data_IF_892232950115
#
_entry.id   IF_892232950115
#
_cell.length_a   1.000
_cell.length_b   1.000
_cell.length_c   1.000
_cell.angle_alpha   90.00
_cell.angle_beta   90.00
_cell.angle_gamma   90.00
#
_symmetry.space_group_name_H-M   'P 1'
#
loop_
_entity.id
_entity.type
_entity.pdbx_description
1 polymer ?
#
# COMPACT_ATOMS: atom_id res chain seq x y z
N UNK A 1 -23.09 -3.55 -44.06
CA UNK A 1 -24.05 -3.52 -42.38
C UNK A 1 -24.02 -4.48 -41.87
N UNK A 2 -23.23 -5.75 -40.75
CA UNK A 2 -23.18 -4.30 -39.80
C UNK A 2 -22.24 -5.35 -39.03
N UNK A 3 -20.92 -4.34 -38.66
CA UNK A 3 -19.43 -4.93 -37.63
C UNK A 3 -20.32 -5.16 -36.29
N UNK A 4 -20.03 -6.66 -35.73
CA UNK A 4 -20.61 -6.92 -34.04
C UNK A 4 -19.39 -6.31 -33.73
N UNK A 5 -19.19 -5.29 -33.05
CA UNK A 5 -17.97 -5.03 -31.87
C UNK A 5 -18.87 -5.79 -30.38
N UNK A 6 -17.38 -6.53 -30.39
CA UNK A 6 -17.54 -7.30 -29.15
C UNK A 6 -17.17 -6.64 -28.04
N UNK A 7 -17.64 -5.33 -27.38
CA UNK A 7 -17.07 -4.28 -26.44
C UNK A 7 -16.98 -5.03 -25.20
N UNK A 8 -16.13 -5.60 -24.92
CA UNK A 8 -15.60 -6.57 -23.21
C UNK A 8 -15.28 -5.19 -22.58
N UNK A 9 -16.25 -4.52 -21.63
CA UNK A 9 -16.39 -3.52 -20.61
C UNK A 9 -15.58 -4.47 -19.40
N UNK A 10 -13.59 -4.79 -19.52
CA UNK A 10 -13.41 -4.98 -18.09
C UNK A 10 -13.27 -3.68 -17.32
N UNK A 11 -14.41 -3.48 -16.23
CA UNK A 11 -15.02 -2.89 -15.15
C UNK A 11 -13.75 -3.74 -13.65
N UNK A 12 -12.92 -3.22 -13.72
CA UNK A 12 -12.42 -4.20 -12.24
C UNK A 12 -12.02 -2.24 -11.27
N UNK A 13 -12.85 -2.29 -10.93
CA UNK A 13 -12.91 -1.33 -9.84
C UNK A 13 -13.31 -2.20 -8.41
N UNK A 14 -12.13 -2.61 -7.75
CA UNK A 14 -12.07 -2.82 -6.00
C UNK A 14 -10.57 -2.92 -5.90
N UNK A 15 -10.54 -1.57 -5.12
CA UNK A 15 -10.39 -1.16 -3.64
C UNK A 15 -9.22 -2.09 -3.13
N UNK A 16 -8.20 -1.23 -2.49
CA UNK A 16 -7.02 -1.55 -1.49
C UNK A 16 -7.38 -2.00 -0.53
N UNK A 17 -6.41 -2.47 0.45
CA UNK A 17 -6.45 -3.49 1.44
C UNK A 17 -6.08 -5.05 1.16
N UNK A 18 -5.27 -5.36 0.87
CA UNK A 18 -4.89 -6.83 1.01
C UNK A 18 -5.54 -8.05 0.50
N UNK A 19 -5.66 -7.75 -1.15
CA UNK A 19 -6.44 -8.83 -1.74
C UNK A 19 -5.62 -9.68 -2.25
N UNK A 20 -4.81 -10.82 -1.47
CA UNK A 20 -4.74 -11.90 -1.93
C UNK A 20 -4.67 -12.42 -3.31
N UNK A 21 -3.74 -12.17 -4.07
CA UNK A 21 -3.63 -12.56 -5.41
C UNK A 21 -3.21 -14.01 -5.73
N UNK A 22 -4.03 -14.21 -7.00
CA UNK A 22 -3.39 -15.88 -7.15
C UNK A 22 -2.11 -15.33 -8.44
N UNK A 23 -0.62 -15.64 -8.13
CA UNK A 23 -0.06 -15.51 -8.81
C UNK A 23 0.72 -16.82 -9.70
N UNK A 24 1.07 -16.76 -10.81
CA UNK A 24 1.75 -18.08 -11.27
C UNK A 24 2.66 -18.23 -11.82
N UNK A 25 3.33 -19.13 -11.66
CA UNK A 25 5.00 -19.29 -12.35
C UNK A 25 5.38 -19.00 -13.47
N UNK A 26 6.12 -18.49 -14.14
CA UNK A 26 7.11 -18.06 -15.14
C UNK A 26 6.81 -19.83 -16.13
N UNK A 27 6.72 -20.58 -15.68
CA UNK A 27 6.35 -21.69 -16.64
C UNK A 27 4.74 -22.00 -16.86
N UNK A 28 4.10 -21.41 -16.17
CA UNK A 28 2.76 -21.65 -16.29
C UNK A 28 1.58 -22.56 -15.50
N UNK A 29 2.80 -23.62 -14.89
CA UNK A 29 2.61 -25.04 -14.45
C UNK A 29 1.63 -24.66 -13.23
N UNK A 30 2.11 -23.60 -12.22
CA UNK A 30 1.67 -23.92 -10.60
C UNK A 30 0.94 -22.27 -10.56
N UNK A 31 0.19 -22.28 -9.99
CA UNK A 31 -0.49 -21.27 -9.16
C UNK A 31 -0.70 -21.16 -7.32
N UNK A 32 -0.82 -20.05 -7.32
CA UNK A 32 -0.70 -20.11 -5.58
C UNK A 32 -1.40 -18.89 -5.08
N UNK A 33 -2.20 -18.66 -3.96
CA UNK A 33 -3.29 -17.22 -3.97
C UNK A 33 -2.21 -16.93 -2.59
N UNK A 34 -1.93 -15.52 -2.83
CA UNK A 34 -1.11 -15.17 -1.42
C UNK A 34 -1.06 -13.27 -1.39
N UNK A 35 -0.93 -12.60 -0.57
CA UNK A 35 -0.33 -11.03 -0.39
C UNK A 35 0.42 -11.10 -0.65
N UNK A 36 0.71 -9.94 -1.42
CA UNK A 36 2.24 -9.56 -1.31
C UNK A 36 2.51 -8.74 -0.21
N UNK A 37 3.98 -9.09 0.63
CA UNK A 37 4.37 -8.48 1.72
C UNK A 37 5.53 -7.02 1.77
N UNK A 38 6.51 -7.75 0.75
CA UNK A 38 7.83 -6.87 -0.01
C UNK A 38 8.08 -7.68 -1.01
N UNK A 39 8.63 -6.53 -2.14
CA UNK A 39 9.68 -6.97 -3.50
C UNK A 39 11.00 -5.99 -3.44
N UNK A 40 11.23 -6.93 -3.52
CA UNK A 40 12.76 -6.38 -3.99
C UNK A 40 13.51 -6.56 -5.54
N UNK A 41 14.70 -6.45 -5.99
CA UNK A 41 15.08 -6.44 -7.19
C UNK A 41 15.02 -8.11 -8.07
N UNK A 42 14.82 -8.99 -6.57
CA UNK A 42 15.56 -10.35 -6.84
C UNK A 42 14.09 -11.08 -6.23
N UNK A 43 13.67 -10.59 -5.38
CA UNK A 43 13.04 -11.60 -4.39
C UNK A 43 11.66 -10.85 -4.21
N UNK A 44 10.41 -11.54 -4.34
CA UNK A 44 9.43 -11.16 -3.53
C UNK A 44 8.58 -12.54 -2.48
N UNK A 45 8.30 -11.41 -1.55
CA UNK A 45 7.64 -12.11 -0.27
C UNK A 45 6.33 -11.65 -0.07
N UNK A 46 6.14 -13.10 -0.31
CA UNK A 46 4.36 -13.13 -0.11
C UNK A 46 3.80 -14.00 0.91
N UNK A 47 2.76 -13.58 1.93
CA UNK A 47 1.55 -14.13 3.14
C UNK A 47 0.82 -15.22 2.32
N UNK A 48 0.85 -16.57 2.89
CA UNK A 48 -0.25 -17.42 2.26
C UNK A 48 -0.81 -17.87 4.19
N UNK A 49 -1.85 -17.05 4.14
CA UNK A 49 -2.61 -17.14 5.31
C UNK A 49 -1.63 -16.97 6.81
N UNK A 50 -1.19 -17.47 7.54
CA UNK A 50 -0.14 -17.29 8.71
C UNK A 50 1.74 -17.31 8.25
N UNK A 51 1.63 -18.19 6.99
CA UNK A 51 3.09 -17.75 6.66
C UNK A 51 3.86 -17.20 5.74
N UNK A 52 4.91 -16.73 5.72
CA UNK A 52 5.32 -15.89 4.38
C UNK A 52 6.55 -17.04 3.83
N UNK A 53 6.57 -16.89 2.87
CA UNK A 53 7.22 -17.47 1.87
C UNK A 53 7.89 -16.47 0.72
N UNK A 54 8.89 -16.90 0.79
CA UNK A 54 10.17 -15.67 0.00
C UNK A 54 10.65 -16.82 -1.34
N UNK A 55 10.13 -16.19 -2.70
CA UNK A 55 10.68 -16.82 -4.08
C UNK A 55 11.17 -15.69 -4.68
N UNK A 56 12.16 -16.67 -5.77
CA UNK A 56 12.66 -16.08 -6.49
C UNK A 56 11.99 -15.14 -7.43
N UNK A 57 12.11 -13.42 -7.68
CA UNK A 57 10.96 -12.79 -8.66
C UNK A 57 11.46 -13.59 -10.36
N UNK A 58 12.44 -13.81 -10.64
CA UNK A 58 12.25 -14.93 -11.96
C UNK A 58 11.24 -16.17 -12.46
N UNK A 59 10.94 -16.38 -10.93
CA UNK A 59 10.29 -18.14 -11.09
C UNK A 59 8.49 -17.76 -11.20
N UNK A 60 8.46 -16.39 -11.29
CA UNK A 60 6.98 -15.52 -11.72
C UNK A 60 7.02 -15.72 -13.18
N UNK A 61 5.84 -15.54 -13.71
CA UNK A 61 5.30 -15.05 -14.82
C UNK A 61 5.30 -13.01 -15.24
N UNK A 62 5.93 -12.57 -16.31
CA UNK A 62 6.50 -11.17 -16.64
C UNK A 62 5.42 -10.70 -15.96
N UNK A 63 4.09 -10.77 -15.94
CA UNK A 63 3.00 -10.02 -15.48
C UNK A 63 2.97 -9.87 -13.92
N UNK A 64 3.05 -10.59 -13.33
CA UNK A 64 2.88 -10.85 -11.72
C UNK A 64 4.89 -10.14 -11.54
N UNK A 65 5.78 -10.55 -12.01
CA UNK A 65 7.16 -9.86 -11.77
C UNK A 65 6.74 -8.14 -12.35
N UNK A 66 6.06 -7.87 -13.05
CA UNK A 66 5.71 -5.92 -13.16
C UNK A 66 4.87 -5.71 -12.23
N UNK A 67 3.95 -6.44 -11.89
CA UNK A 67 2.94 -6.47 -10.96
C UNK A 67 3.49 -6.30 -9.20
N UNK A 68 4.57 -7.15 -9.07
CA UNK A 68 4.78 -7.15 -7.74
C UNK A 68 6.11 -5.87 -7.63
N UNK A 69 7.18 -5.37 -8.59
CA UNK A 69 7.89 -5.05 -8.42
C UNK A 69 6.89 -3.08 -8.48
N UNK A 70 6.03 -2.92 -8.97
CA UNK A 70 4.67 -2.30 -9.09
C UNK A 70 4.12 -1.48 -7.55
N UNK A 71 4.23 -2.67 -7.17
CA UNK A 71 3.28 -2.74 -5.99
C UNK A 71 4.03 -3.03 -4.73
N UNK A 72 4.89 -3.30 -4.55
CA UNK A 72 6.45 -3.61 -3.89
C UNK A 72 6.85 -2.22 -3.74
N UNK A 73 7.17 -1.36 -4.77
CA UNK A 73 7.38 -0.17 -4.71
C UNK A 73 6.58 0.89 -3.85
N UNK A 74 4.97 0.49 -3.85
CA UNK A 74 4.54 1.22 -3.29
C UNK A 74 4.49 0.94 -1.72
N UNK A 75 4.25 -0.46 -1.03
CA UNK A 75 4.55 -0.98 -0.27
C UNK A 75 6.19 -0.12 0.56
N UNK A 76 7.09 -0.62 -0.16
CA UNK A 76 8.30 -0.02 0.65
C UNK A 76 8.15 1.52 0.93
N UNK A 77 7.79 2.49 -0.10
CA UNK A 77 7.00 4.06 0.06
C UNK A 77 6.56 3.82 1.32
N UNK A 78 5.34 3.17 1.47
CA UNK A 78 4.62 3.65 2.53
C UNK A 78 5.10 3.13 4.02
N UNK A 79 5.83 2.41 4.29
CA UNK A 79 6.89 1.82 5.03
C UNK A 79 7.80 2.91 5.40
N UNK A 80 8.65 3.42 4.52
CA UNK A 80 9.43 4.72 4.34
C UNK A 80 8.62 5.85 5.02
N UNK A 81 7.85 6.05 4.70
CA UNK A 81 6.78 6.96 5.35
C UNK A 81 6.64 7.03 6.32
N UNK A 82 6.09 5.80 7.12
CA UNK A 82 5.78 5.30 8.80
C UNK A 82 6.84 5.55 9.31
N UNK A 83 8.65 4.88 8.93
CA UNK A 83 9.22 5.59 9.29
C UNK A 83 9.68 6.88 9.68
N UNK A 84 9.60 7.88 9.08
CA UNK A 84 9.80 8.99 8.60
C UNK A 84 8.46 9.71 9.96
N UNK A 85 7.53 9.32 9.76
CA UNK A 85 6.72 9.54 10.52
C UNK A 85 6.90 9.40 11.93
N UNK A 86 7.08 8.18 12.28
CA UNK A 86 7.47 7.71 13.77
C UNK A 86 8.66 8.62 14.00
N UNK A 87 9.51 8.79 13.48
CA UNK A 87 11.03 9.53 13.87
C UNK A 87 10.83 11.19 13.95
N UNK A 88 9.48 11.63 13.05
CA UNK A 88 9.05 12.88 13.62
C UNK A 88 8.46 12.72 14.89
N UNK A 89 7.76 11.90 15.29
CA UNK A 89 6.82 11.55 16.21
C UNK A 89 7.70 12.04 17.57
N UNK A 90 9.02 11.56 17.52
CA UNK A 90 10.12 11.54 18.86
C UNK A 90 10.48 12.66 18.84
N UNK A 91 10.35 13.46 17.60
CA UNK A 91 11.23 14.94 18.27
C UNK A 91 9.77 15.62 18.91
N UNK A 92 10.75 16.58 19.66
CA UNK A 92 10.40 17.76 20.39
C UNK A 92 8.77 18.34 20.28
N UNK A 93 8.44 18.29 18.89
CA UNK A 93 7.17 18.69 18.27
C UNK A 93 6.71 17.82 18.44
N UNK A 94 7.00 16.58 17.36
CA UNK A 94 5.89 15.40 17.29
C UNK A 94 5.45 15.04 18.64
N UNK A 95 6.45 15.06 20.20
CA UNK A 95 5.86 14.75 21.35
C UNK A 95 4.97 15.85 22.21
N UNK A 96 4.71 16.93 21.11
CA UNK A 96 3.73 17.84 21.60
C UNK A 96 2.29 17.63 21.47
N UNK A 97 2.21 16.79 19.77
CA UNK A 97 1.64 16.69 19.08
C UNK A 97 0.95 15.14 19.26
N UNK A 98 1.25 14.52 20.86
CA UNK A 98 0.73 13.24 20.88
C UNK A 98 -1.47 13.16 20.83
N UNK A 99 -1.97 14.23 20.60
CA UNK A 99 -3.29 14.12 20.93
C UNK A 99 -3.88 14.84 19.48
N UNK A 100 -3.07 14.21 18.08
CA UNK A 100 -3.90 14.47 17.25
C UNK A 100 -5.19 14.06 16.88
N UNK A 101 -5.87 14.73 16.33
CA UNK A 101 -7.47 14.12 15.94
C UNK A 101 -7.93 14.42 14.89
N UNK A 102 -8.37 13.99 13.92
CA UNK A 102 -8.84 13.95 12.72
C UNK A 102 -10.70 14.17 12.79
N UNK A 103 -11.15 14.96 12.03
CA UNK A 103 -12.76 15.29 11.75
C UNK A 103 -12.58 13.98 10.78
N UNK A 104 -13.75 13.23 11.16
CA UNK A 104 -14.18 11.66 10.28
C UNK A 104 -15.84 12.46 10.01
N UNK A 105 -15.91 12.88 9.41
CA UNK A 105 -17.83 13.49 9.77
C UNK A 105 -18.25 14.39 10.38
N UNK A 106 -18.60 14.59 11.21
CA UNK A 106 -18.97 14.93 12.14
C UNK A 106 -18.31 14.83 13.76
N UNK A 107 -17.43 13.89 13.60
CA UNK A 107 -16.99 13.38 15.12
C UNK A 107 -15.07 13.97 14.72
N UNK A 108 -14.46 14.00 15.97
CA UNK A 108 -12.96 13.87 16.06
C UNK A 108 -12.33 12.27 16.76
N UNK A 109 -12.00 11.50 15.51
CA UNK A 109 -11.37 10.64 16.47
C UNK A 109 -9.77 10.60 16.29
N UNK A 110 -9.57 9.91 17.04
CA UNK A 110 -7.66 10.21 17.30
C UNK A 110 -7.14 9.54 15.87
N UNK A 111 -5.86 9.94 15.72
CA UNK A 111 -5.14 10.08 14.53
C UNK A 111 -3.96 9.64 14.68
N UNK A 112 -3.43 8.71 13.78
CA UNK A 112 -1.84 8.12 14.08
C UNK A 112 -1.43 9.17 12.28
N UNK A 113 -0.09 9.74 12.48
CA UNK A 113 0.90 10.21 11.11
C UNK A 113 0.46 8.94 10.38
N UNK A 114 -0.06 8.99 8.80
CA UNK A 114 0.67 7.77 8.10
C UNK A 114 1.71 8.34 7.41
N UNK A 115 2.41 9.52 7.02
CA UNK A 115 3.33 10.23 6.78
C UNK A 115 4.13 11.90 7.85
N UNK A 116 4.98 11.55 7.58
CA UNK A 116 5.78 12.90 8.31
C UNK A 116 5.30 14.20 7.70
N UNK A 117 4.73 15.18 8.26
CA UNK A 117 3.88 16.08 7.80
C UNK A 117 5.27 17.13 7.21
N UNK A 118 4.87 17.56 6.20
CA UNK A 118 6.33 18.02 5.15
C UNK A 118 5.58 19.95 5.32
N UNK A 119 4.42 20.69 5.92
CA UNK A 119 3.75 21.74 6.03
C UNK A 119 3.09 21.66 7.08
N UNK A 120 2.70 23.00 8.53
CA UNK A 120 1.75 22.90 9.34
C UNK A 120 1.13 24.15 8.41
N UNK A 121 -0.23 24.49 9.00
CA UNK A 121 -1.11 25.61 8.83
C UNK A 121 -1.45 26.33 10.66
N UNK A 122 -0.61 27.48 10.77
CA UNK A 122 -0.86 27.88 12.57
C UNK A 122 -2.06 28.69 12.12
N UNK A 123 -3.22 28.33 12.37
CA UNK A 123 -4.49 28.85 12.55
C UNK A 123 -4.82 29.32 14.22
N UNK A 124 -4.65 31.01 15.01
CA UNK A 124 -4.93 31.70 16.31
C UNK A 124 -6.01 32.45 15.42
N UNK A 125 -6.93 31.97 16.45
CA UNK A 125 -8.36 33.30 16.40
C UNK A 125 -8.03 34.04 17.42
N UNK A 126 -8.01 35.25 17.56
CA UNK A 126 -7.86 36.20 18.65
C UNK A 126 -9.33 36.29 18.81
N UNK A 127 -9.69 35.65 20.52
CA UNK A 127 -11.34 36.71 20.92
C UNK A 127 -10.99 37.71 21.35
N UNK A 128 -11.76 38.87 20.93
CA UNK A 128 -11.61 40.28 21.72
C UNK A 128 -12.79 40.29 22.28
#
# INVERSE_FOLDING_TARGET
>A
MKKTILTTIASLMLTGLGQARTWTSADGSKTFEGDLVSCDDNSVTVRRGIKQMTFKLALLSEEDQKWAKEEGAKIAAAEENKEEAAQFMDGDFGKALKKLQKLDGEAFVDYELEDAPKYFLLYFSASW
#
